data_IF_030228073296
#
_entry.id   IF_030228073296
#
_cell.length_a   1.000
_cell.length_b   1.000
_cell.length_c   1.000
_cell.angle_alpha   90.00
_cell.angle_beta   90.00
_cell.angle_gamma   90.00
#
_symmetry.space_group_name_H-M   'P 1'
#
loop_
_entity.id
_entity.type
_entity.pdbx_description
1 polymer ?
#
# COMPACT_ATOMS: atom_id res chain seq x y z
N UNK A 1 -27.26 -38.98 9.14
CA UNK A 1 -26.82 -37.59 8.76
C UNK A 1 -27.69 -36.77 10.04
N UNK A 2 -26.97 -36.18 10.96
CA UNK A 2 -27.70 -35.95 11.99
C UNK A 2 -28.26 -34.30 11.91
N UNK A 3 -29.57 -33.81 12.80
CA UNK A 3 -30.29 -32.94 12.37
C UNK A 3 -29.27 -31.59 12.35
N UNK A 4 -27.72 -31.41 12.80
CA UNK A 4 -27.17 -30.46 13.04
C UNK A 4 -26.58 -30.20 12.23
N UNK A 5 -26.53 -30.97 10.72
CA UNK A 5 -25.91 -30.85 9.85
C UNK A 5 -26.24 -30.11 8.97
N UNK A 6 -27.98 -30.32 8.89
CA UNK A 6 -29.29 -29.71 8.07
C UNK A 6 -29.22 -28.32 8.50
N UNK A 7 -28.97 -27.80 9.45
CA UNK A 7 -29.04 -26.65 10.13
C UNK A 7 -27.76 -25.70 9.53
N UNK A 8 -26.64 -25.87 9.18
CA UNK A 8 -25.34 -25.40 9.05
C UNK A 8 -25.59 -25.22 7.44
N UNK A 9 -26.02 -25.78 6.45
CA UNK A 9 -25.94 -25.63 5.46
C UNK A 9 -27.16 -24.87 5.02
N UNK A 10 -28.45 -24.25 5.77
CA UNK A 10 -29.44 -23.43 5.72
C UNK A 10 -28.77 -21.96 6.10
N UNK A 11 -27.91 -21.43 6.38
CA UNK A 11 -27.35 -20.32 6.97
C UNK A 11 -26.45 -19.92 6.00
N UNK A 12 -25.92 -21.04 5.22
CA UNK A 12 -24.80 -20.56 3.66
C UNK A 12 -25.52 -19.64 2.87
N UNK A 13 -27.03 -20.16 2.78
CA UNK A 13 -27.50 -19.94 1.62
C UNK A 13 -28.58 -18.45 1.34
N UNK A 14 -28.58 -18.40 2.98
CA UNK A 14 -29.66 -16.60 3.17
C UNK A 14 -28.99 -15.36 3.21
N UNK A 15 -27.63 -15.56 2.97
CA UNK A 15 -27.46 -13.83 2.54
C UNK A 15 -26.15 -13.86 1.33
N UNK A 16 -26.61 -14.71 0.42
CA UNK A 16 -26.57 -14.34 -1.26
C UNK A 16 -27.71 -13.65 -2.01
N UNK A 17 -28.54 -12.86 -1.14
CA UNK A 17 -29.47 -11.87 -1.76
C UNK A 17 -29.11 -10.48 -1.45
N UNK A 18 -28.69 -9.66 -1.46
CA UNK A 18 -28.87 -8.30 -1.99
C UNK A 18 -28.14 -7.55 -2.27
N UNK A 19 -28.48 -7.65 -3.51
CA UNK A 19 -27.56 -7.24 -4.77
C UNK A 19 -28.05 -6.17 -5.65
N UNK A 20 -27.77 -4.45 -5.69
CA UNK A 20 -28.57 -4.08 -6.63
C UNK A 20 -29.16 -2.59 -5.14
N UNK A 21 -28.34 -1.31 -5.03
CA UNK A 21 -28.12 0.07 -5.15
C UNK A 21 -27.46 0.61 -4.75
N UNK A 22 -26.69 1.41 -5.24
CA UNK A 22 -25.61 3.00 -4.95
C UNK A 22 -24.46 2.81 -5.86
N UNK A 23 -24.63 3.38 -7.19
CA UNK A 23 -23.77 3.74 -8.01
C UNK A 23 -23.54 5.12 -7.15
N UNK A 24 -22.01 4.92 -7.17
CA UNK A 24 -21.49 7.22 -7.12
C UNK A 24 -21.48 7.80 -6.30
N UNK A 25 -21.06 7.75 -5.25
CA UNK A 25 -21.03 9.20 -4.72
C UNK A 25 -19.43 9.75 -5.18
N UNK A 26 -19.29 10.60 -6.13
CA UNK A 26 -18.62 11.44 -6.50
C UNK A 26 -18.03 12.08 -5.32
N UNK A 27 -17.31 12.56 -4.58
CA UNK A 27 -16.82 13.34 -4.08
C UNK A 27 -15.49 14.51 -5.01
N UNK A 28 -15.96 15.15 -6.18
CA UNK A 28 -15.44 16.61 -6.47
C UNK A 28 -16.01 17.44 -6.07
N UNK A 29 -15.33 17.98 -5.12
CA UNK A 29 -15.38 19.43 -4.25
C UNK A 29 -14.18 20.45 -5.35
N UNK A 30 -14.84 21.10 -6.34
CA UNK A 30 -14.33 21.86 -7.51
C UNK A 30 -14.59 23.33 -6.77
N UNK A 31 -13.65 23.96 -5.80
CA UNK A 31 -13.55 25.54 -5.50
C UNK A 31 -13.55 26.37 -6.90
N UNK A 32 -14.37 26.92 -7.54
CA UNK A 32 -15.03 27.83 -8.12
C UNK A 32 -13.98 29.59 -8.21
N UNK A 33 -13.23 30.03 -8.46
CA UNK A 33 -12.81 30.86 -8.71
C UNK A 33 -12.49 31.50 -10.44
N UNK A 34 -13.95 31.87 -10.89
CA UNK A 34 -13.86 32.96 -11.91
C UNK A 34 -12.90 34.30 -11.91
N UNK A 35 -12.02 34.16 -12.79
CA UNK A 35 -11.05 35.25 -13.09
C UNK A 35 -11.32 35.40 -14.78
N UNK A 36 -12.27 36.20 -15.10
CA UNK A 36 -12.20 36.61 -16.58
C UNK A 36 -10.69 38.00 -17.03
N UNK A 37 -9.90 36.49 -17.41
CA UNK A 37 -8.80 37.42 -18.18
C UNK A 37 -9.08 38.13 -19.67
N UNK A 38 -9.43 38.61 -19.88
CA UNK A 38 -9.38 39.84 -21.23
C UNK A 38 -7.86 39.94 -20.92
N UNK A 39 -6.97 39.45 -22.20
CA UNK A 39 -6.14 40.55 -22.89
C UNK A 39 -5.49 40.48 -24.14
N UNK A 40 -5.85 41.65 -24.89
CA UNK A 40 -5.87 41.23 -26.55
C UNK A 40 -4.94 42.93 -26.87
N UNK A 41 -3.52 43.03 -26.86
CA UNK A 41 -2.78 43.80 -27.67
C UNK A 41 -1.77 43.54 -27.51
N UNK A 42 -0.54 43.08 -28.38
CA UNK A 42 -0.09 43.89 -29.50
C UNK A 42 0.61 44.72 -28.85
N UNK A 43 2.53 45.06 -29.11
CA UNK A 43 3.48 44.57 -30.28
C UNK A 43 4.48 45.58 -30.17
N UNK A 44 5.33 44.63 -30.61
CA UNK A 44 6.54 45.54 -31.64
C UNK A 44 8.09 46.54 -30.19
N UNK A 45 9.35 45.79 -30.51
CA UNK A 45 10.57 46.62 -31.39
C UNK A 45 11.44 47.31 -29.83
N UNK A 46 12.70 47.32 -29.26
CA UNK A 46 13.69 47.61 -29.60
C UNK A 46 14.80 47.22 -29.10
N UNK A 47 15.93 47.08 -29.91
CA UNK A 47 17.46 46.93 -28.99
C UNK A 47 18.25 47.78 -27.95
N UNK A 48 18.93 47.43 -27.43
CA UNK A 48 20.23 47.66 -26.89
C UNK A 48 21.19 47.68 -25.99
N UNK A 49 22.48 47.03 -26.43
CA UNK A 49 23.70 47.09 -25.65
C UNK A 49 24.49 47.43 -24.54
N UNK A 50 25.05 47.16 -24.00
CA UNK A 50 26.53 47.68 -23.30
C UNK A 50 26.81 48.22 -21.96
N UNK A 51 27.17 47.52 -20.96
CA UNK A 51 28.36 47.62 -20.17
C UNK A 51 28.03 48.22 -18.76
N UNK A 52 28.95 48.07 -17.42
CA UNK A 52 29.14 48.54 -16.45
C UNK A 52 29.07 48.33 -15.34
N UNK A 53 29.73 47.66 -14.16
CA UNK A 53 29.25 47.88 -12.45
C UNK A 53 29.67 48.70 -11.86
N UNK A 54 29.48 48.32 -10.66
CA UNK A 54 29.52 48.44 -9.27
C UNK A 54 28.70 49.59 -8.41
N UNK A 55 28.43 48.77 -7.40
CA UNK A 55 28.07 49.57 -5.56
C UNK A 55 26.78 50.01 -5.33
N UNK A 56 25.82 49.14 -4.68
CA UNK A 56 25.57 49.19 -3.39
C UNK A 56 24.43 49.87 -3.49
N UNK A 57 22.86 49.40 -3.03
CA UNK A 57 22.53 49.66 -1.36
C UNK A 57 21.00 48.56 -1.32
N UNK A 58 21.15 47.76 -0.03
CA UNK A 58 20.30 46.69 0.52
C UNK A 58 18.88 47.22 0.03
N UNK A 59 18.47 45.88 -0.08
CA UNK A 59 17.40 45.66 1.00
C UNK A 59 16.45 44.09 0.93
N UNK A 60 16.29 43.63 2.27
CA UNK A 60 16.15 42.18 1.97
C UNK A 60 14.73 41.84 1.61
N UNK A 61 14.46 40.56 0.49
CA UNK A 61 13.62 39.93 1.42
C UNK A 61 13.80 38.43 0.51
N UNK A 62 13.48 37.24 0.58
CA UNK A 62 13.69 36.30 0.50
C UNK A 62 13.05 35.63 -0.49
N UNK A 63 13.10 34.56 -1.35
CA UNK A 63 12.89 33.94 -2.15
C UNK A 63 12.01 33.03 -2.22
N UNK A 64 11.07 33.19 -1.72
CA UNK A 64 9.27 31.81 -1.85
C UNK A 64 9.91 31.40 -3.16
N UNK A 65 10.30 30.05 -2.69
CA UNK A 65 10.70 28.98 -3.98
C UNK A 65 9.43 27.98 -4.30
N UNK A 66 8.62 28.65 -5.30
CA UNK A 66 7.36 28.17 -5.41
C UNK A 66 7.73 26.44 -6.20
N UNK A 67 7.06 25.25 -5.61
CA UNK A 67 7.08 23.81 -5.94
C UNK A 67 5.92 23.43 -5.98
N UNK A 68 4.98 23.58 -7.15
CA UNK A 68 3.99 22.45 -7.75
C UNK A 68 5.43 21.48 -7.48
N UNK A 69 4.51 20.04 -7.37
CA UNK A 69 4.76 18.55 -8.21
C UNK A 69 4.14 17.69 -7.07
N UNK A 70 3.26 16.86 -7.57
CA UNK A 70 2.56 15.57 -7.65
C UNK A 70 3.87 14.58 -7.87
N UNK A 71 4.57 14.21 -6.82
CA UNK A 71 5.48 13.12 -6.66
C UNK A 71 5.09 11.72 -6.11
N UNK A 72 5.11 11.01 -7.24
CA UNK A 72 5.23 9.32 -6.78
C UNK A 72 6.72 9.17 -6.25
N UNK A 73 6.25 7.77 -5.40
CA UNK A 73 7.40 7.08 -4.82
C UNK A 73 8.55 8.38 -3.65
N UNK A 74 8.59 7.49 -1.84
CA UNK A 74 9.42 6.89 -1.41
C UNK A 74 8.55 5.37 -0.56
N UNK A 75 9.06 4.35 -0.56
CA UNK A 75 8.29 3.91 0.42
C UNK A 75 9.49 3.36 1.10
N UNK A 76 9.94 4.57 1.88
CA UNK A 76 10.80 4.37 3.31
C UNK A 76 9.93 3.18 4.59
N UNK A 77 10.94 1.95 4.72
CA UNK A 77 10.29 1.02 5.61
C UNK A 77 9.82 1.61 6.83
N UNK A 78 10.29 3.22 7.14
CA UNK A 78 9.71 3.91 8.27
C UNK A 78 8.35 4.02 8.17
N UNK A 79 7.45 4.08 6.92
CA UNK A 79 5.95 4.26 6.98
C UNK A 79 5.22 3.07 7.00
N UNK A 80 5.53 1.63 7.45
CA UNK A 80 5.01 0.56 7.23
C UNK A 80 4.53 0.20 8.80
N UNK A 81 3.43 -0.16 9.28
CA UNK A 81 3.37 -0.72 10.61
C UNK A 81 3.61 -2.25 10.67
N UNK A 82 3.58 -2.78 9.55
CA UNK A 82 3.75 -4.46 9.61
C UNK A 82 4.81 -4.88 8.88
N UNK A 83 5.28 -6.13 9.16
CA UNK A 83 6.60 -6.48 8.63
C UNK A 83 6.09 -8.07 8.72
N UNK A 84 6.85 -9.14 7.20
CA UNK A 84 6.69 -10.37 7.61
C UNK A 84 7.14 -11.28 8.93
N UNK A 85 6.63 -12.12 9.05
CA UNK A 85 6.80 -12.80 10.91
C UNK A 85 7.63 -13.97 10.32
N UNK A 86 7.57 -14.58 9.48
CA UNK A 86 8.39 -15.51 9.20
C UNK A 86 9.44 -15.15 8.40
N UNK A 87 10.76 -15.16 8.74
CA UNK A 87 11.89 -15.03 7.35
C UNK A 87 13.03 -15.59 8.02
N UNK A 88 13.84 -16.07 7.15
CA UNK A 88 15.34 -16.92 7.27
C UNK A 88 16.37 -15.77 6.59
N UNK A 89 17.38 -15.14 7.05
CA UNK A 89 18.55 -15.32 6.26
C UNK A 89 19.24 -16.12 5.90
N UNK A 90 19.60 -16.11 4.62
CA UNK A 90 20.56 -17.20 3.80
C UNK A 90 21.68 -17.01 4.09
N UNK A 91 22.62 -18.18 4.79
CA UNK A 91 23.90 -17.98 5.13
C UNK A 91 24.38 -18.54 4.13
N UNK A 92 26.04 -18.59 3.84
CA UNK A 92 27.33 -18.98 3.34
C UNK A 92 26.34 -20.60 2.93
N UNK A 93 26.62 -20.67 1.49
CA UNK A 93 26.54 -22.01 0.98
C UNK A 93 24.76 -22.71 1.07
N UNK A 94 23.96 -21.94 1.65
CA UNK A 94 22.54 -22.05 1.85
C UNK A 94 22.01 -22.23 0.67
N UNK A 95 21.13 -23.67 0.33
CA UNK A 95 20.43 -22.74 -0.75
C UNK A 95 18.97 -22.69 -0.66
N UNK A 96 17.55 -22.25 -1.90
CA UNK A 96 16.55 -22.28 -1.21
C UNK A 96 15.88 -23.98 -0.93
N UNK A 97 16.33 -24.87 -1.50
CA UNK A 97 16.00 -26.26 -1.60
C UNK A 97 16.88 -26.80 0.34
N UNK A 98 17.75 -26.41 0.94
CA UNK A 98 17.90 -26.70 2.22
C UNK A 98 17.41 -26.19 2.88
N UNK A 99 16.87 -24.55 2.89
CA UNK A 99 15.91 -24.17 3.46
C UNK A 99 14.98 -24.54 3.93
N UNK A 100 14.32 -24.44 2.65
CA UNK A 100 12.79 -25.21 2.20
C UNK A 100 12.74 -26.23 3.17
N UNK A 101 13.50 -27.65 2.91
CA UNK A 101 13.70 -29.06 4.46
C UNK A 101 13.92 -28.48 5.37
N UNK A 102 14.44 -27.35 5.81
CA UNK A 102 14.56 -27.31 7.14
C UNK A 102 13.26 -26.65 7.99
N UNK A 103 12.46 -25.53 6.89
CA UNK A 103 11.70 -25.02 7.20
C UNK A 103 10.16 -25.57 7.02
N UNK A 104 10.04 -27.25 6.06
CA UNK A 104 9.03 -27.48 5.98
C UNK A 104 8.42 -27.06 5.03
N UNK A 105 8.79 -26.47 4.03
CA UNK A 105 8.23 -26.06 2.59
C UNK A 105 8.90 -26.15 1.35
N UNK A 106 8.53 -25.89 0.18
CA UNK A 106 8.96 -26.36 -1.09
C UNK A 106 9.39 -24.83 -1.28
N UNK A 107 10.70 -25.27 -1.95
CA UNK A 107 11.26 -24.42 -2.40
C UNK A 107 11.09 -23.17 -3.46
N UNK A 108 10.24 -23.82 -3.99
CA UNK A 108 9.44 -23.00 -5.26
C UNK A 108 8.20 -22.35 -4.75
N UNK A 109 7.42 -22.70 -3.02
CA UNK A 109 6.73 -21.78 -2.55
C UNK A 109 7.57 -20.62 -1.78
N UNK A 110 8.75 -20.71 -1.45
CA UNK A 110 9.48 -20.00 -1.18
C UNK A 110 10.70 -19.00 -2.16
N UNK A 111 10.54 -19.57 -2.97
CA UNK A 111 10.75 -18.76 -4.40
C UNK A 111 9.62 -17.59 -4.98
N UNK A 112 8.56 -18.41 -5.14
CA UNK A 112 7.27 -17.59 -4.99
C UNK A 112 6.72 -16.40 -4.57
N UNK A 113 7.19 -16.87 -2.73
CA UNK A 113 6.82 -15.50 -1.82
C UNK A 113 7.68 -14.63 -1.68
N UNK A 114 8.49 -14.70 -1.92
CA UNK A 114 9.93 -13.77 -2.57
C UNK A 114 9.97 -13.25 -3.85
N UNK A 115 9.13 -13.53 -4.68
CA UNK A 115 8.85 -12.45 -6.20
C UNK A 115 10.46 -13.11 -6.43
N UNK A 116 11.24 -14.22 -6.72
CA UNK A 116 12.57 -14.73 -7.12
C UNK A 116 12.80 -15.39 -8.04
N UNK A 117 13.68 -16.02 -8.91
CA UNK A 117 14.23 -17.29 -9.32
C UNK A 117 15.20 -17.97 -8.19
N UNK A 118 14.55 -19.77 -9.17
CA UNK A 118 15.55 -20.48 -7.57
C UNK A 118 17.19 -19.95 -7.38
N UNK A 119 18.29 -19.60 -8.60
CA UNK A 119 19.52 -18.96 -8.77
C UNK A 119 19.47 -17.39 -8.46
N UNK A 120 18.75 -17.16 -8.16
CA UNK A 120 18.70 -15.63 -7.48
C UNK A 120 18.99 -15.35 -6.22
N UNK A 121 19.56 -16.40 -5.31
CA UNK A 121 19.46 -16.05 -3.67
C UNK A 121 20.93 -15.55 -3.53
N UNK A 122 20.98 -14.91 -2.77
CA UNK A 122 22.59 -14.35 -2.12
C UNK A 122 22.50 -14.28 -0.82
N UNK A 123 24.12 -14.55 -0.25
CA UNK A 123 24.12 -14.48 1.14
C UNK A 123 24.01 -13.62 2.03
N UNK A 124 23.01 -13.42 3.56
CA UNK A 124 22.55 -12.29 4.33
C UNK A 124 21.46 -12.07 3.11
N UNK A 125 21.04 -12.50 2.58
CA UNK A 125 19.08 -12.06 1.78
C UNK A 125 19.12 -12.46 3.05
N UNK A 126 17.57 -11.63 3.18
CA UNK A 126 16.44 -11.97 3.79
C UNK A 126 15.21 -12.70 2.82
N UNK A 127 14.83 -14.02 3.82
CA UNK A 127 13.72 -14.85 2.80
C UNK A 127 12.51 -15.00 3.75
N UNK A 128 11.29 -14.42 2.75
CA UNK A 128 9.95 -14.89 3.71
C UNK A 128 9.90 -16.06 3.75
N UNK A 129 9.33 -16.83 4.41
CA UNK A 129 8.87 -18.43 4.75
C UNK A 129 7.50 -18.80 5.01
N UNK A 130 6.54 -19.26 3.85
CA UNK A 130 5.08 -19.40 3.90
C UNK A 130 5.04 -20.15 4.32
N UNK A 131 3.22 -20.10 5.19
CA UNK A 131 3.46 -21.35 5.94
C UNK A 131 2.26 -21.53 5.12
N UNK A 132 1.53 -22.84 5.10
CA UNK A 132 0.28 -23.19 4.47
C UNK A 132 -0.21 -22.67 3.32
N UNK A 133 0.55 -22.08 2.24
CA UNK A 133 0.92 -20.95 1.10
C UNK A 133 0.27 -19.52 1.59
N UNK A 134 0.51 -19.08 3.31
CA UNK A 134 0.52 -17.59 3.94
C UNK A 134 1.53 -17.29 4.27
N UNK A 135 1.74 -15.83 4.07
CA UNK A 135 2.92 -14.94 4.86
C UNK A 135 2.17 -14.72 5.92
N UNK A 136 2.49 -14.91 7.22
CA UNK A 136 2.01 -14.06 8.34
C UNK A 136 2.92 -12.47 8.63
N UNK A 137 2.12 -11.79 9.31
CA UNK A 137 2.83 -10.20 8.97
C UNK A 137 2.60 -9.91 10.55
N UNK A 138 3.74 -9.65 11.38
CA UNK A 138 4.07 -8.63 12.85
C UNK A 138 3.58 -7.14 12.20
N UNK A 139 2.15 -7.26 13.08
CA UNK A 139 2.43 -5.44 13.44
C UNK A 139 2.78 -5.01 14.50
N UNK A 140 3.54 -3.88 14.76
CA UNK A 140 4.47 -3.03 15.61
C UNK A 140 3.34 -1.91 16.29
N UNK A 141 2.46 -2.34 17.15
CA UNK A 141 1.66 -0.92 17.44
C UNK A 141 1.95 0.18 17.77
N UNK A 142 3.12 0.33 18.21
CA UNK A 142 3.54 1.93 18.84
C UNK A 142 3.89 2.25 17.31
N UNK A 143 4.80 1.57 16.26
CA UNK A 143 4.37 2.29 14.93
C UNK A 143 2.99 3.03 14.53
N UNK A 144 2.61 1.66 14.49
CA UNK A 144 0.75 2.11 14.53
C UNK A 144 0.04 3.63 14.34
N UNK A 145 0.56 3.54 16.00
CA UNK A 145 0.26 4.48 16.95
C UNK A 145 0.86 6.07 16.41
N UNK A 146 2.05 5.80 16.30
CA UNK A 146 2.85 6.84 15.46
C UNK A 146 2.03 7.40 13.98
N UNK A 147 1.74 6.30 13.66
CA UNK A 147 1.31 6.55 11.99
C UNK A 147 0.05 6.92 12.31
N UNK A 148 -0.69 6.60 13.39
CA UNK A 148 -2.38 7.24 13.69
C UNK A 148 -2.36 8.60 13.71
N UNK A 149 -1.51 9.26 14.73
CA UNK A 149 -1.52 10.53 14.69
C UNK A 149 -0.82 11.34 13.26
N UNK A 150 0.04 10.75 12.27
CA UNK A 150 0.62 10.99 11.52
C UNK A 150 -0.76 11.10 10.31
N UNK A 151 -1.32 10.63 10.23
CA UNK A 151 -2.44 10.00 9.63
C UNK A 151 -3.87 11.38 10.01
N UNK A 152 -3.63 11.60 11.13
CA UNK A 152 -4.82 12.27 11.50
C UNK A 152 -4.45 13.73 10.97
N UNK A 153 -3.22 13.83 11.42
CA UNK A 153 -2.31 15.62 10.96
C UNK A 153 -2.43 15.45 9.15
N UNK A 154 -3.21 14.60 8.41
CA UNK A 154 -2.92 14.54 7.10
C UNK A 154 -2.32 13.76 6.50
N UNK A 155 -1.42 13.74 6.67
CA UNK A 155 -0.26 12.72 5.83
C UNK A 155 -0.67 11.27 6.12
N UNK A 156 -0.01 10.64 5.18
CA UNK A 156 -0.22 9.27 4.46
C UNK A 156 -1.83 8.70 4.31
N UNK A 157 -2.36 9.18 3.45
CA UNK A 157 -3.62 9.87 3.86
C UNK A 157 -4.39 7.71 3.11
N UNK A 158 -3.40 7.36 2.10
CA UNK A 158 -3.79 6.23 1.93
C UNK A 158 -3.75 4.97 2.73
N UNK A 159 -3.31 5.10 4.18
CA UNK A 159 -3.36 4.54 5.11
C UNK A 159 -4.98 4.38 5.64
N UNK A 160 -6.06 5.02 5.19
CA UNK A 160 -7.50 4.69 5.47
C UNK A 160 -8.34 4.13 4.80
N UNK A 161 -7.99 4.03 3.63
CA UNK A 161 -8.49 2.61 3.00
C UNK A 161 -7.42 1.48 3.11
N UNK A 162 -8.28 0.04 2.89
CA UNK A 162 -7.76 -0.77 3.23
C UNK A 162 -7.12 -1.69 1.70
N UNK A 163 -7.37 -0.81 0.73
CA UNK A 163 -7.23 -1.60 -0.25
C UNK A 163 -5.73 -0.48 -1.28
N UNK A 164 -5.72 0.84 -0.40
CA UNK A 164 -4.35 1.73 -0.94
C UNK A 164 -3.31 1.04 -0.07
N UNK A 165 -3.80 0.56 1.31
CA UNK A 165 -2.92 0.37 2.11
C UNK A 165 -2.12 -1.20 1.64
N UNK A 166 -3.21 -2.64 1.54
CA UNK A 166 -2.62 -3.07 0.54
C UNK A 166 -1.83 -3.02 -0.88
N UNK A 167 -2.44 -2.00 -1.70
CA UNK A 167 -1.55 -1.46 -2.32
C UNK A 167 -0.48 -1.51 -2.19
N UNK A 168 0.13 -0.57 -1.46
CA UNK A 168 1.42 0.37 -1.14
C UNK A 168 2.12 -1.02 -0.03
N UNK A 169 1.73 -1.91 0.83
CA UNK A 169 2.36 -2.69 1.57
C UNK A 169 2.41 -3.70 1.60
N UNK A 170 1.64 -4.31 0.29
CA UNK A 170 2.00 -5.55 -0.19
C UNK A 170 3.02 -6.01 -1.15
N UNK A 171 3.84 -4.78 -2.17
CA UNK A 171 4.72 -4.98 -2.45
C UNK A 171 6.27 -5.70 -2.77
N UNK A 172 6.32 -6.29 -1.38
CA UNK A 172 7.76 -7.47 -1.12
C UNK A 172 7.25 -8.93 -0.75
N UNK A 173 5.82 -9.19 -1.45
CA UNK A 173 5.22 -10.49 -1.06
C UNK A 173 4.41 -10.97 -2.35
N UNK A 174 5.14 -12.27 -2.48
CA UNK A 174 4.33 -13.49 -4.31
C UNK A 174 4.76 -12.38 -5.20
N UNK A 175 6.00 -11.64 -5.02
CA UNK A 175 6.14 -10.43 -6.69
C UNK A 175 4.85 -9.64 -6.92
N UNK A 176 3.81 -9.38 -5.79
CA UNK A 176 2.91 -8.68 -6.27
C UNK A 176 3.61 -6.79 -6.07
N UNK A 177 2.87 -6.25 -7.22
CA UNK A 177 3.16 -4.84 -7.73
C UNK A 177 2.11 -3.72 -7.48
N UNK A 178 1.87 -2.68 -7.14
CA UNK A 178 1.20 -1.93 -7.40
C UNK A 178 0.46 -1.41 -8.67
N UNK A 179 1.24 -2.02 -9.71
CA UNK A 179 0.10 -2.09 -10.69
C UNK A 179 -0.35 -3.48 -11.23
N UNK A 180 -0.64 -4.53 -10.01
CA UNK A 180 -1.41 -5.75 -9.97
C UNK A 180 -3.10 -4.81 -9.78
N UNK A 181 -3.54 -5.98 -9.68
CA UNK A 181 -5.01 -5.38 -9.71
C UNK A 181 -5.47 -5.92 -8.36
N UNK A 182 -6.24 -4.35 -7.35
CA UNK A 182 -6.58 -4.88 -6.04
C UNK A 182 -8.30 -4.69 -6.21
N UNK A 183 -8.83 -5.45 -5.35
CA UNK A 183 -10.47 -5.37 -5.58
C UNK A 183 -10.45 -5.75 -3.60
N UNK A 184 -11.45 -4.75 -2.91
CA UNK A 184 -12.03 -4.53 -1.60
C UNK A 184 -13.11 -5.70 -2.08
N UNK A 185 -12.74 -7.24 -1.03
CA UNK A 185 -13.63 -8.39 -0.99
C UNK A 185 -14.06 -8.35 0.74
N UNK A 186 -14.39 -7.49 1.68
CA UNK A 186 -15.30 -7.23 2.35
C UNK A 186 -14.04 -5.76 3.58
N UNK A 187 -15.25 -5.66 4.17
CA UNK A 187 -14.63 -4.57 5.37
C UNK A 187 -15.85 -4.50 6.14
N UNK A 188 -15.21 -4.62 7.78
CA UNK A 188 -16.24 -4.40 8.72
C UNK A 188 -15.18 -3.43 9.85
N UNK A 189 -15.49 -2.18 9.92
CA UNK A 189 -14.49 -0.73 10.57
C UNK A 189 -15.06 -1.44 12.01
N UNK A 190 -16.27 -1.80 12.34
CA UNK A 190 -16.16 -1.61 13.58
C UNK A 190 -15.38 -3.11 14.15
N UNK A 191 -15.11 -4.19 13.89
CA UNK A 191 -14.20 -4.87 14.35
C UNK A 191 -13.15 -4.42 13.81
N UNK A 192 -12.82 -3.74 12.91
CA UNK A 192 -11.16 -3.31 12.14
C UNK A 192 -10.46 -4.16 11.34
N UNK A 193 -11.77 -5.17 11.01
CA UNK A 193 -11.04 -5.82 9.88
C UNK A 193 -11.42 -5.80 8.31
N UNK A 194 -10.52 -6.19 7.32
CA UNK A 194 -10.66 -6.34 6.16
C UNK A 194 -9.70 -7.31 5.78
N UNK A 195 -10.46 -7.65 4.04
CA UNK A 195 -9.70 -8.23 3.31
C UNK A 195 -10.42 -7.83 1.85
N UNK A 196 -8.97 -7.45 1.21
CA UNK A 196 -8.71 -7.04 0.13
C UNK A 196 -7.69 -8.56 -1.44
N UNK A 197 -8.81 -8.54 -2.23
CA UNK A 197 -8.08 -9.40 -3.14
C UNK A 197 -6.98 -8.54 -4.16
N UNK A 198 -5.68 -9.24 -4.15
CA UNK A 198 -4.60 -9.20 -5.18
C UNK A 198 -4.45 -10.20 -6.65
N UNK A 199 -4.71 -9.52 -8.09
CA UNK A 199 -4.73 -10.33 -8.84
C UNK A 199 -3.36 -9.88 -9.88
N UNK A 200 -2.84 -11.03 -9.90
CA UNK A 200 -1.01 -10.78 -10.14
C UNK A 200 -1.35 -12.25 -11.66
N UNK A 201 -1.48 -11.77 -13.41
CA UNK A 201 -1.62 -12.64 -14.03
C UNK A 201 -2.91 -13.84 -13.71
N UNK A 202 -3.02 -14.46 -13.14
CA UNK A 202 -3.55 -15.72 -13.08
C UNK A 202 -3.76 -16.12 -11.63
N UNK A 203 -2.88 -15.81 -10.94
CA UNK A 203 -2.31 -15.68 -8.89
C UNK A 203 -3.61 -14.85 -8.60
N UNK A 204 -4.52 -15.09 -7.60
CA UNK A 204 -5.05 -14.58 -6.64
C UNK A 204 -4.49 -14.90 -5.48
N UNK A 205 -4.66 -13.42 -4.83
CA UNK A 205 -4.13 -13.42 -3.49
C UNK A 205 -5.25 -12.57 -2.57
N UNK A 206 -5.56 -13.24 -1.43
CA UNK A 206 -6.27 -13.06 -0.19
C UNK A 206 -5.30 -12.32 0.60
N UNK A 207 -5.28 -10.91 0.83
CA UNK A 207 -4.62 -9.97 1.87
C UNK A 207 -5.40 -9.44 2.92
N UNK A 208 -5.39 -9.94 4.22
CA UNK A 208 -6.15 -9.70 5.40
C UNK A 208 -5.37 -8.59 6.17
N UNK A 209 -6.49 -7.28 6.27
CA UNK A 209 -5.91 -6.24 6.85
C UNK A 209 -6.87 -5.90 8.39
N UNK A 210 -5.92 -5.59 9.12
CA UNK A 210 -6.35 -5.06 10.39
C UNK A 210 -5.96 -3.38 10.81
N UNK A 211 -7.06 -3.01 11.48
CA UNK A 211 -6.77 -1.56 12.07
C UNK A 211 -6.12 -1.92 13.68
N UNK A 212 -5.02 -1.39 13.42
CA UNK A 212 -4.26 -1.78 15.03
C UNK A 212 -4.44 -1.13 16.03
N UNK A 213 -4.68 0.26 15.47
CA UNK A 213 -4.67 1.19 16.88
C UNK A 213 -6.05 1.66 17.34
N UNK A 214 -6.83 2.55 15.76
CA UNK A 214 -8.23 2.94 15.99
C UNK A 214 -8.95 2.16 14.94
N UNK A 215 -10.30 2.22 15.67
CA UNK A 215 -11.08 1.40 14.64
C UNK A 215 -12.22 2.52 14.19
N UNK A 216 -12.82 2.18 12.72
CA UNK A 216 -13.89 2.52 12.46
C UNK A 216 -13.14 3.74 11.16
N UNK A 217 -13.66 4.42 10.47
CA UNK A 217 -13.30 5.45 9.13
C UNK A 217 -11.94 6.38 9.32
N UNK A 218 -11.45 6.23 10.33
CA UNK A 218 -10.38 6.93 10.90
C UNK A 218 -9.32 6.14 11.47
N UNK A 219 -9.26 4.92 11.24
CA UNK A 219 -8.26 4.08 11.86
C UNK A 219 -7.25 3.14 10.71
N UNK A 220 -6.17 3.73 10.79
CA UNK A 220 -5.37 3.20 9.85
C UNK A 220 -5.14 1.59 9.36
N UNK A 221 -5.31 1.07 8.46
CA UNK A 221 -4.64 -0.45 7.84
C UNK A 221 -3.35 -1.17 8.16
N UNK A 222 -3.36 -2.11 8.51
CA UNK A 222 -2.02 -2.75 8.28
C UNK A 222 -2.54 -3.80 8.21
N UNK A 223 -1.39 -4.82 7.32
CA UNK A 223 -1.41 -6.25 6.70
C UNK A 223 -1.21 -7.05 7.89
N UNK A 224 -2.30 -8.32 7.88
CA UNK A 224 -1.82 -8.96 8.80
C UNK A 224 -1.35 -10.47 8.29
N UNK A 225 -2.22 -10.80 7.29
CA UNK A 225 -1.45 -11.97 6.35
C UNK A 225 -1.78 -11.58 4.89
N UNK A 226 -1.18 -13.02 3.68
CA UNK A 226 -1.35 -13.11 2.95
C UNK A 226 -0.96 -14.17 2.28
N UNK A 227 -2.13 -14.56 1.86
CA UNK A 227 -2.41 -16.14 1.75
C UNK A 227 -2.73 -16.41 0.20
N UNK A 228 -1.49 -17.14 -0.74
CA UNK A 228 -2.20 -17.69 -2.16
C UNK A 228 -2.91 -18.62 -2.04
N UNK A 229 -4.34 -17.94 -2.95
CA UNK A 229 -5.27 -19.12 -3.27
C UNK A 229 -4.90 -20.48 -4.41
#
# INVERSE_FOLDING_TARGET
MSKSVKTLIAILIFFAAIFAAGNGYFYAKTVSLENTMNNKDDSAITKTKTTDTVSASITTTTPVKTTDTTTVATSSTDSRPSSPSDTVVVGQGETLFAIGQKAGVSWTQIADANGIDADKIKVDQTLIIPKNNQIGFTVNKDMAASLQKDVDAGKYLFRLTAVDTAKADSPSAYGITSTDTFAQASIDETAGSATVTAKKGDKIYLITLIQPSTKGAKGIWAIESIKSN
#
